data_IF_792953847710
#
_entry.id   IF_792953847710
#
_cell.length_a   1.000
_cell.length_b   1.000
_cell.length_c   1.000
_cell.angle_alpha   90.00
_cell.angle_beta   90.00
_cell.angle_gamma   90.00
#
_symmetry.space_group_name_H-M   'P 1'
#
loop_
_entity.id
_entity.type
_entity.pdbx_description
1 polymer ?
#
# COMPACT_ATOMS: atom_id res chain seq x y z
N UNK A 1 39.72 0.49 10.87
CA UNK A 1 38.90 -0.29 11.26
C UNK A 1 37.53 -0.52 10.68
N UNK A 2 37.38 -0.82 9.07
CA UNK A 2 36.51 -0.84 7.95
C UNK A 2 35.57 -1.73 8.98
N UNK A 3 34.24 -1.18 9.08
CA UNK A 3 32.94 -1.52 9.69
C UNK A 3 32.64 -2.55 8.22
N UNK A 4 32.31 -3.66 7.68
CA UNK A 4 31.91 -4.18 6.57
C UNK A 4 30.34 -3.80 6.09
N UNK A 5 30.44 -2.82 5.99
CA UNK A 5 28.74 -2.49 5.93
C UNK A 5 28.01 -3.81 4.85
N UNK A 6 27.29 -4.61 5.38
CA UNK A 6 26.73 -6.04 4.76
C UNK A 6 25.96 -5.51 3.70
N UNK A 7 26.27 -5.22 2.38
CA UNK A 7 25.50 -5.09 0.90
C UNK A 7 25.22 -5.75 0.24
N UNK A 8 24.08 -5.68 -0.28
CA UNK A 8 23.07 -6.99 -0.66
C UNK A 8 22.63 -6.18 -1.92
N UNK A 9 22.70 -7.24 -3.10
CA UNK A 9 22.47 -7.39 -4.60
C UNK A 9 20.99 -7.47 -4.35
N UNK A 10 19.95 -6.45 -5.50
CA UNK A 10 18.97 -6.51 -5.99
C UNK A 10 17.94 -7.31 -6.01
N UNK A 11 18.53 -8.64 -6.35
CA UNK A 11 17.85 -10.25 -6.15
C UNK A 11 17.72 -10.76 -4.75
N UNK A 12 18.98 -10.68 -3.69
CA UNK A 12 18.85 -10.78 -2.29
C UNK A 12 18.05 -9.50 -1.33
N UNK A 13 17.87 -8.51 -2.07
CA UNK A 13 16.64 -7.44 -1.44
C UNK A 13 15.62 -8.01 -1.65
N UNK A 14 15.16 -8.50 -3.22
CA UNK A 14 13.66 -9.06 -3.32
C UNK A 14 13.27 -9.89 -2.15
N UNK A 15 14.08 -10.82 -2.21
CA UNK A 15 14.06 -11.83 -1.40
C UNK A 15 13.51 -11.73 -0.14
N UNK A 16 14.54 -11.13 0.64
CA UNK A 16 14.44 -10.67 2.06
C UNK A 16 13.54 -9.82 2.37
N UNK A 17 12.99 -8.75 0.93
CA UNK A 17 11.65 -8.02 2.04
C UNK A 17 10.51 -8.59 0.97
N UNK A 18 10.42 -9.58 0.29
CA UNK A 18 9.59 -9.57 -0.57
C UNK A 18 8.93 -8.83 -1.54
N UNK A 19 9.63 -7.67 -1.58
CA UNK A 19 9.23 -6.68 -2.56
C UNK A 19 9.81 -7.33 -4.20
N UNK A 20 8.83 -6.71 -5.04
CA UNK A 20 9.27 -7.17 -6.59
C UNK A 20 10.42 -6.77 -6.84
N UNK A 21 11.76 -6.75 -7.94
CA UNK A 21 12.32 -5.61 -8.28
C UNK A 21 12.25 -4.71 -9.13
N UNK A 22 11.17 -4.73 -10.08
CA UNK A 22 10.89 -3.82 -10.37
C UNK A 22 10.02 -2.64 -9.21
N UNK A 23 9.51 -3.31 -8.51
CA UNK A 23 9.03 -1.95 -7.61
C UNK A 23 10.07 -1.48 -6.86
N UNK A 24 11.53 -2.54 -6.55
CA UNK A 24 12.47 -1.60 -6.11
C UNK A 24 13.00 -0.39 -7.09
N UNK A 25 13.16 -0.85 -8.09
CA UNK A 25 13.39 0.34 -9.04
C UNK A 25 12.37 1.65 -8.99
N UNK A 26 11.29 1.06 -9.00
CA UNK A 26 10.22 2.07 -9.03
C UNK A 26 10.57 3.36 -7.68
N UNK A 27 10.98 2.58 -7.10
CA UNK A 27 11.07 3.29 -5.20
C UNK A 27 12.39 3.90 -5.54
N UNK A 28 13.58 3.41 -6.62
CA UNK A 28 14.63 3.96 -6.45
C UNK A 28 14.41 5.64 -7.53
N UNK A 29 13.29 5.51 -8.34
CA UNK A 29 12.84 6.58 -9.19
C UNK A 29 11.90 7.79 -8.56
N UNK A 30 11.54 6.90 -7.36
CA UNK A 30 10.30 7.60 -7.04
C UNK A 30 10.81 8.41 -5.57
N UNK A 31 12.60 8.72 -5.62
CA UNK A 31 13.09 9.14 -4.33
C UNK A 31 12.70 8.21 -3.17
N UNK A 32 12.02 7.39 -2.69
CA UNK A 32 11.51 6.16 -1.80
C UNK A 32 13.10 5.95 -1.18
N UNK A 33 14.21 5.47 -2.11
CA UNK A 33 15.19 4.97 -1.54
C UNK A 33 15.92 5.96 -2.31
N UNK A 34 17.38 6.20 -1.53
CA UNK A 34 19.06 6.90 -2.52
C UNK A 34 19.40 5.80 -2.94
N UNK A 35 19.58 6.53 -4.14
CA UNK A 35 20.14 5.75 -5.28
C UNK A 35 21.52 5.10 -4.51
N UNK A 36 21.23 3.38 -4.81
CA UNK A 36 22.48 2.70 -4.89
C UNK A 36 23.83 2.67 -4.97
N UNK A 37 24.27 2.27 -4.48
CA UNK A 37 26.41 2.32 -4.65
C UNK A 37 26.06 1.15 -5.56
N UNK A 38 27.29 1.35 -6.65
CA UNK A 38 27.73 0.23 -7.22
C UNK A 38 28.61 -0.23 -7.16
N UNK A 39 29.35 -1.61 -7.44
CA UNK A 39 29.81 -2.02 -6.94
C UNK A 39 31.01 -2.48 -7.82
N UNK A 40 31.99 -2.93 -7.55
CA UNK A 40 33.16 -3.16 -8.79
C UNK A 40 32.58 -3.65 -10.13
N UNK A 41 31.58 -4.75 -10.22
CA UNK A 41 31.07 -5.28 -11.01
C UNK A 41 29.74 -4.57 -11.75
N UNK A 42 29.78 -3.11 -11.26
CA UNK A 42 28.71 -2.24 -11.93
C UNK A 42 27.37 -2.42 -11.64
N UNK A 43 27.12 -3.75 -10.88
CA UNK A 43 25.55 -4.02 -10.30
C UNK A 43 25.22 -3.23 -8.81
N UNK A 44 24.18 -2.95 -8.38
CA UNK A 44 23.70 -1.93 -7.61
C UNK A 44 23.83 -2.80 -5.96
N UNK A 45 24.47 -1.98 -5.12
CA UNK A 45 24.63 -3.07 -4.23
C UNK A 45 23.73 -1.80 -2.90
N UNK A 46 23.00 -2.44 -2.05
CA UNK A 46 22.03 -2.01 -1.16
C UNK A 46 22.90 -2.32 0.33
N UNK A 47 22.42 -1.02 1.01
CA UNK A 47 22.60 -1.61 2.59
C UNK A 47 21.48 -1.75 3.32
N UNK A 48 21.61 -2.39 4.70
CA UNK A 48 20.83 -2.82 5.46
C UNK A 48 19.77 -1.56 5.82
N UNK A 49 19.88 -0.28 5.70
CA UNK A 49 19.00 0.51 6.17
C UNK A 49 18.25 1.26 4.91
N UNK A 50 18.91 0.58 3.48
CA UNK A 50 17.77 0.94 2.65
C UNK A 50 16.88 -0.55 2.68
N UNK A 51 16.99 -1.18 3.05
CA UNK A 51 16.43 -2.32 3.19
C UNK A 51 15.29 -2.44 4.37
N UNK A 52 15.55 -2.06 5.83
CA UNK A 52 14.91 -1.35 6.50
C UNK A 52 13.56 -0.34 6.03
N UNK A 53 14.31 0.26 5.48
CA UNK A 53 13.46 1.51 4.63
C UNK A 53 12.37 0.85 3.26
N UNK A 54 12.98 0.17 2.59
CA UNK A 54 11.73 -0.66 1.89
C UNK A 54 10.54 -1.60 2.67
N UNK A 55 11.08 -2.09 3.86
CA UNK A 55 10.02 -2.70 4.77
C UNK A 55 9.02 -1.96 5.21
N UNK A 56 9.37 -0.26 5.99
CA UNK A 56 8.91 0.42 6.21
C UNK A 56 7.71 1.08 5.21
N UNK A 57 8.33 1.11 4.07
CA UNK A 57 7.18 1.53 2.71
C UNK A 57 6.45 0.40 2.56
N UNK A 58 6.64 -0.92 2.42
CA UNK A 58 6.13 -2.05 2.38
C UNK A 58 4.63 -1.90 3.58
N UNK A 59 4.91 -2.11 4.46
CA UNK A 59 4.18 -1.96 5.80
C UNK A 59 3.14 -0.88 5.37
N UNK A 60 3.77 0.52 5.41
CA UNK A 60 2.81 1.44 4.89
C UNK A 60 1.76 1.15 3.67
N UNK A 61 2.25 0.95 3.04
CA UNK A 61 1.43 0.29 1.63
C UNK A 61 0.32 -0.43 1.64
N UNK A 62 0.68 -1.32 2.62
CA UNK A 62 -0.26 -2.56 2.93
C UNK A 62 -1.51 -1.95 4.11
N UNK A 63 -1.05 -1.09 4.93
CA UNK A 63 -1.77 -0.35 5.86
C UNK A 63 -2.95 0.60 4.86
N UNK A 64 -2.93 0.84 3.43
CA UNK A 64 -3.53 1.86 2.57
C UNK A 64 -3.12 3.50 2.74
N UNK A 65 -1.99 3.62 3.05
CA UNK A 65 -1.42 4.80 3.28
C UNK A 65 -0.81 4.93 1.27
N UNK A 66 -1.30 6.56 1.05
CA UNK A 66 -0.80 6.55 -0.03
C UNK A 66 0.84 6.60 -0.05
N UNK A 67 1.74 6.45 -1.15
CA UNK A 67 2.70 6.52 -1.32
C UNK A 67 3.48 8.15 -0.82
N UNK A 68 2.99 8.90 -1.18
CA UNK A 68 3.24 10.14 -0.78
C UNK A 68 3.25 10.42 1.03
N UNK A 69 2.26 10.25 1.82
CA UNK A 69 1.63 9.88 3.09
C UNK A 69 2.98 9.05 3.84
N UNK A 70 3.50 7.94 2.89
CA UNK A 70 4.86 6.87 3.25
C UNK A 70 5.84 7.43 3.23
N UNK A 71 5.68 8.60 2.76
CA UNK A 71 7.47 8.89 2.32
C UNK A 71 7.41 10.43 3.67
N UNK A 72 6.15 11.35 3.86
CA UNK A 72 6.19 12.06 4.83
C UNK A 72 6.22 11.06 6.27
N UNK A 73 5.69 10.44 6.35
CA UNK A 73 5.94 9.41 7.70
C UNK A 73 7.20 8.67 7.65
N UNK A 74 8.21 8.22 6.74
CA UNK A 74 9.81 8.41 6.75
C UNK A 74 10.10 9.06 7.30
N UNK A 75 10.25 10.73 6.44
CA UNK A 75 10.81 11.66 7.10
C UNK A 75 10.66 12.05 8.44
N UNK A 76 9.36 12.12 9.22
CA UNK A 76 9.39 12.48 10.29
C UNK A 76 9.90 11.03 11.31
N UNK A 77 10.31 9.51 10.66
CA UNK A 77 10.38 8.92 11.44
C UNK A 77 11.99 8.80 11.61
N UNK A 78 12.36 9.55 10.60
CA UNK A 78 14.15 9.93 10.72
C UNK A 78 14.40 11.34 11.10
N UNK A 79 13.39 12.33 11.58
CA UNK A 79 13.88 13.58 12.00
C UNK A 79 14.26 13.25 13.62
N UNK A 80 15.19 13.98 13.94
CA UNK A 80 15.90 14.28 15.31
C UNK A 80 15.12 14.64 16.34
N UNK A 81 13.75 15.27 15.85
CA UNK A 81 12.43 16.81 16.91
C UNK A 81 11.10 15.61 16.61
N UNK A 82 11.19 14.47 16.07
CA UNK A 82 9.85 13.71 16.05
C UNK A 82 9.09 13.82 17.25
N UNK A 83 8.05 13.48 17.01
CA UNK A 83 7.11 13.96 18.04
C UNK A 83 5.53 12.63 17.87
N UNK A 84 5.91 11.85 18.88
CA UNK A 84 4.57 10.77 18.56
C UNK A 84 3.13 11.46 18.33
N UNK A 85 2.87 12.08 18.75
CA UNK A 85 1.98 13.08 18.16
C UNK A 85 1.42 13.24 16.49
N UNK A 86 2.55 13.88 15.76
CA UNK A 86 2.86 13.96 14.42
C UNK A 86 2.85 12.66 13.59
N UNK A 87 3.10 11.48 14.08
CA UNK A 87 2.98 10.16 13.78
C UNK A 87 1.95 9.54 14.07
N UNK A 88 0.64 9.81 15.21
CA UNK A 88 -0.55 9.49 16.04
C UNK A 88 -1.62 10.37 14.72
N UNK A 89 -1.46 11.69 14.67
CA UNK A 89 -2.41 11.83 14.16
C UNK A 89 -2.41 11.58 12.71
N UNK A 90 -1.23 10.83 12.06
CA UNK A 90 -1.31 10.43 10.35
C UNK A 90 -2.20 9.68 10.48
N UNK A 91 -1.77 8.52 11.49
CA UNK A 91 -2.20 6.67 11.55
C UNK A 91 -3.81 6.79 12.13
N UNK A 92 -4.17 7.73 13.00
CA UNK A 92 -5.84 8.51 13.14
C UNK A 92 -6.34 8.49 11.35
N UNK A 93 -5.89 9.29 11.05
CA UNK A 93 -5.98 10.26 9.79
C UNK A 93 -6.56 8.62 8.83
N UNK A 94 -5.66 7.91 8.50
CA UNK A 94 -5.78 6.62 8.17
C UNK A 94 -7.30 5.97 8.77
N UNK A 95 -6.66 5.60 9.74
CA UNK A 95 -7.72 4.49 10.48
C UNK A 95 -9.20 5.02 10.17
N UNK A 96 -9.23 6.80 10.35
CA UNK A 96 -10.43 7.35 9.92
C UNK A 96 -11.25 6.59 8.07
N UNK A 97 -10.34 6.73 7.12
CA UNK A 97 -10.31 6.35 5.95
C UNK A 97 -10.32 5.70 5.39
N UNK A 98 -9.82 4.13 6.75
CA UNK A 98 -9.94 2.76 6.55
C UNK A 98 -11.74 2.67 6.73
N UNK A 99 -11.98 3.11 8.01
CA UNK A 99 -13.31 2.75 8.91
C UNK A 99 -14.50 3.26 7.84
N UNK A 100 -14.33 4.75 7.25
CA UNK A 100 -15.31 5.06 6.25
C UNK A 100 -15.46 3.77 4.86
N UNK A 101 -13.83 3.77 4.55
CA UNK A 101 -13.70 2.48 2.99
C UNK A 101 -14.74 1.22 3.91
N UNK A 102 -14.91 0.77 5.07
CA UNK A 102 -15.19 -0.29 5.30
C UNK A 102 -17.06 -0.11 5.63
N UNK A 103 -17.64 0.88 5.93
CA UNK A 103 -18.98 1.19 5.98
C UNK A 103 -19.71 1.43 4.44
N UNK A 104 -18.62 2.24 3.75
CA UNK A 104 -19.64 1.91 2.13
C UNK A 104 -19.31 0.71 2.03
N UNK A 105 -18.24 0.09 1.81
CA UNK A 105 -18.20 -1.62 1.43
C UNK A 105 -19.43 -2.33 1.88
N UNK A 106 -19.32 -2.07 3.18
CA UNK A 106 -20.56 -2.67 3.92
C UNK A 106 -22.04 -2.34 3.57
N UNK A 107 -22.75 -1.11 2.80
CA UNK A 107 -23.51 -0.40 2.28
C UNK A 107 -23.64 -1.12 0.88
N UNK A 108 -22.88 -1.71 0.07
CA UNK A 108 -22.74 -1.75 -0.88
C UNK A 108 -22.78 -3.54 -1.03
N UNK A 109 -22.42 -4.00 -0.01
CA UNK A 109 -22.27 -5.42 0.35
C UNK A 109 -24.19 -6.04 0.53
N UNK A 110 -24.46 -4.94 1.17
CA UNK A 110 -26.12 -5.07 1.77
C UNK A 110 -26.61 -5.19 0.50
N UNK A 111 -26.60 -4.14 -0.55
CA UNK A 111 -27.66 -4.08 -1.72
C UNK A 111 -27.18 -5.11 -2.17
N UNK A 112 -25.96 -5.20 -2.72
CA UNK A 112 -25.51 -6.89 -3.19
C UNK A 112 -26.75 -8.06 -3.14
N UNK A 113 -26.58 -8.31 -1.50
CA UNK A 113 -26.64 -9.26 -1.09
C UNK A 113 -28.52 -9.45 -1.73
N UNK A 114 -29.01 -8.02 -1.06
CA UNK A 114 -30.29 -8.17 -1.60
C UNK A 114 -30.91 -8.09 -2.56
N UNK A 115 -30.11 -8.08 -3.99
CA UNK A 115 -30.21 -8.46 -5.22
C UNK A 115 -30.00 -9.96 -5.83
N UNK A 116 -29.15 -10.71 -4.74
CA UNK A 116 -28.85 -11.91 -5.08
C UNK A 116 -29.89 -13.21 -4.55
N UNK A 117 -30.22 -12.54 -3.55
CA UNK A 117 -31.71 -13.27 -2.77
C UNK A 117 -32.71 -12.92 -3.31
N UNK A 118 -33.18 -11.50 -4.07
CA UNK A 118 -34.00 -11.34 -4.28
C UNK A 118 -34.45 -12.44 -6.38
N UNK A 119 -33.20 -12.71 -6.50
CA UNK A 119 -33.17 -13.57 -7.92
C UNK A 119 -33.66 -15.53 -7.68
N UNK A 120 -34.47 -15.64 -8.00
CA UNK A 120 -35.26 -16.50 -8.22
C UNK A 120 -34.14 -17.69 -8.77
N UNK A 121 -33.10 -17.06 -9.78
CA UNK A 121 -32.10 -18.39 -10.05
C UNK A 121 -32.50 -19.48 -10.81
N UNK A 122 -33.69 -19.11 -11.43
CA UNK A 122 -34.40 -20.22 -12.28
C UNK A 122 -33.98 -19.50 -13.64
N UNK A 123 -34.91 -20.22 -15.23
CA UNK A 123 -34.63 -19.86 -16.24
C UNK A 123 -35.52 -18.44 -16.56
N UNK A 124 -35.95 -17.26 -15.39
CA UNK A 124 -36.59 -16.32 -16.14
C UNK A 124 -36.27 -15.40 -16.63
N UNK A 125 -36.97 -15.02 -17.66
CA UNK A 125 -36.51 -13.36 -18.76
C UNK A 125 -36.57 -12.73 -17.89
N UNK A 126 -37.55 -12.26 -16.95
CA UNK A 126 -37.39 -11.09 -15.96
C UNK A 126 -36.17 -11.71 -14.60
N UNK A 127 -35.48 -11.07 -14.71
CA UNK A 127 -34.21 -11.04 -14.08
C UNK A 127 -34.34 -9.66 -12.64
N UNK A 128 -34.47 -9.56 -11.63
CA UNK A 128 -35.13 -8.77 -10.58
C UNK A 128 -33.65 -7.92 -10.07
N UNK A 129 -32.37 -8.36 -10.57
CA UNK A 129 -30.92 -8.02 -10.45
C UNK A 129 -30.78 -6.81 -11.86
N UNK A 130 -31.16 -7.65 -13.01
CA UNK A 130 -31.07 -6.45 -14.11
C UNK A 130 -31.86 -5.51 -14.15
N UNK A 131 -33.64 -5.31 -13.14
CA UNK A 131 -34.47 -4.41 -13.35
C UNK A 131 -33.98 -3.26 -12.41
N UNK A 132 -33.70 -4.20 -11.39
CA UNK A 132 -32.63 -3.01 -9.95
C UNK A 132 -31.74 -2.00 -10.49
N UNK A 133 -30.80 -2.61 -11.11
CA UNK A 133 -29.40 -2.03 -11.69
C UNK A 133 -29.95 -0.77 -12.89
N UNK A 134 -31.33 -1.43 -13.86
CA UNK A 134 -31.49 -0.55 -15.00
C UNK A 134 -32.63 0.26 -14.93
N UNK A 135 -32.79 0.41 -13.40
CA UNK A 135 -33.65 1.58 -12.80
C UNK A 135 -32.76 2.75 -12.38
N UNK A 136 -33.59 3.92 -13.35
CA UNK A 136 -32.94 5.39 -13.25
C UNK A 136 -33.15 5.58 -12.26
N UNK A 137 -32.77 6.17 -10.80
CA UNK A 137 -32.88 7.30 -10.24
C UNK A 137 -34.06 8.47 -10.56
N UNK A 138 -35.03 8.27 -10.05
CA UNK A 138 -35.54 9.34 -10.41
C UNK A 138 -35.74 10.43 -9.38
N UNK A 139 -35.27 11.65 -9.54
CA UNK A 139 -34.53 13.09 -8.98
C UNK A 139 -35.93 13.49 -8.78
#
# INVERSE_FOLDING_TARGET
>A
MTSHRREFYIGNVAKLTGVKIETIRYYEKAGVLTSPARGENGYRLYTKAQIERLMFVKRCRALGFSLSQTLSLLNLANSEGRTCKQISQKAEKQLKDVRTKIEDLRRMEDVLAAYVDACPRDASIDCPIVTALSDVPTL
#
